data_IF_789872268892
#
_entry.id   IF_789872268892
#
_cell.length_a   1.000
_cell.length_b   1.000
_cell.length_c   1.000
_cell.angle_alpha   90.00
_cell.angle_beta   90.00
_cell.angle_gamma   90.00
#
_symmetry.space_group_name_H-M   'P 1'
#
loop_
_entity.id
_entity.type
_entity.pdbx_description
1 polymer ?
#
# COMPACT_ATOMS: atom_id res chain seq x y z
N UNK A 1 -84.16 57.12 -19.46
CA UNK A 1 -83.69 55.63 -18.89
C UNK A 1 -83.07 55.12 -18.92
N UNK A 2 -82.10 55.33 -18.80
CA UNK A 2 -80.70 54.68 -18.79
C UNK A 2 -79.68 54.95 -17.54
N UNK A 3 -79.53 54.23 -16.47
CA UNK A 3 -78.35 53.97 -15.59
C UNK A 3 -78.20 53.13 -15.18
N UNK A 4 -76.98 52.93 -15.51
CA UNK A 4 -76.08 51.80 -14.31
C UNK A 4 -76.34 50.59 -14.54
N UNK A 5 -75.24 49.95 -15.01
CA UNK A 5 -74.88 48.30 -14.39
C UNK A 5 -73.30 48.18 -15.56
N UNK A 6 -72.71 48.53 -14.73
CA UNK A 6 -71.06 48.15 -15.33
C UNK A 6 -70.06 49.01 -13.92
N UNK A 7 -70.10 48.19 -13.07
CA UNK A 7 -68.83 48.36 -12.19
C UNK A 7 -68.43 46.92 -11.35
N UNK A 8 -69.56 45.79 -11.55
CA UNK A 8 -68.94 44.87 -10.30
C UNK A 8 -68.10 43.72 -11.18
N UNK A 9 -68.47 43.58 -12.41
CA UNK A 9 -67.66 42.70 -13.57
C UNK A 9 -66.13 42.64 -13.42
N UNK A 10 -65.72 43.93 -13.60
CA UNK A 10 -64.23 44.54 -13.64
C UNK A 10 -63.29 44.21 -12.50
N UNK A 11 -63.90 44.80 -11.34
CA UNK A 11 -63.65 44.55 -10.03
C UNK A 11 -63.41 42.88 -9.39
N UNK A 12 -64.00 41.95 -9.93
CA UNK A 12 -63.67 40.52 -9.75
C UNK A 12 -62.64 39.93 -10.64
N UNK A 13 -62.93 40.41 -11.76
CA UNK A 13 -61.30 40.06 -12.84
C UNK A 13 -60.45 40.26 -12.21
N UNK A 14 -59.91 41.56 -11.73
CA UNK A 14 -58.52 42.03 -10.81
C UNK A 14 -58.40 41.23 -10.07
N UNK A 15 -59.47 40.83 -8.97
CA UNK A 15 -59.17 39.67 -7.94
C UNK A 15 -58.80 38.48 -8.35
N UNK A 16 -59.33 37.91 -9.23
CA UNK A 16 -58.75 36.35 -10.00
C UNK A 16 -57.29 36.58 -10.77
N UNK A 17 -56.99 37.89 -11.21
CA UNK A 17 -56.05 37.95 -12.24
C UNK A 17 -54.75 37.94 -11.01
N UNK A 18 -55.23 38.80 -9.76
CA UNK A 18 -54.06 38.48 -8.44
C UNK A 18 -53.94 37.05 -8.23
N UNK A 19 -55.22 36.46 -7.29
CA UNK A 19 -54.80 34.93 -7.29
C UNK A 19 -53.97 34.40 -7.66
N UNK A 20 -54.38 34.44 -9.28
CA UNK A 20 -53.36 33.41 -9.58
C UNK A 20 -52.03 33.75 -9.85
N UNK A 21 -51.76 35.28 -9.91
CA UNK A 21 -50.27 35.27 -9.86
C UNK A 21 -49.36 35.18 -8.34
N UNK A 22 -50.39 35.16 -7.08
CA UNK A 22 -49.68 35.06 -5.90
C UNK A 22 -49.68 33.37 -6.25
N UNK A 23 -50.26 32.66 -7.07
CA UNK A 23 -50.22 30.92 -6.40
C UNK A 23 -49.23 30.82 -7.35
N UNK A 24 -48.81 31.78 -8.90
CA UNK A 24 -47.27 31.35 -9.49
C UNK A 24 -46.82 31.64 -8.71
N UNK A 25 -46.52 32.69 -7.99
CA UNK A 25 -45.06 33.32 -7.10
C UNK A 25 -45.02 32.00 -5.81
N UNK A 26 -45.99 31.55 -5.18
CA UNK A 26 -45.89 30.84 -4.29
C UNK A 26 -45.10 29.40 -4.81
N UNK A 27 -45.61 28.95 -5.84
CA UNK A 27 -44.81 27.76 -6.53
C UNK A 27 -43.91 27.71 -6.84
N UNK A 28 -43.71 28.98 -7.42
CA UNK A 28 -42.09 29.30 -8.10
C UNK A 28 -41.30 29.31 -6.54
N UNK A 29 -41.75 29.96 -5.81
CA UNK A 29 -40.56 29.94 -4.39
C UNK A 29 -40.64 28.65 -3.73
N UNK A 30 -41.62 27.73 -3.81
CA UNK A 30 -41.46 26.31 -3.18
C UNK A 30 -40.30 25.34 -4.47
N UNK A 31 -40.08 25.45 -5.38
CA UNK A 31 -39.80 24.93 -6.24
C UNK A 31 -38.10 25.91 -6.20
N UNK A 32 -38.06 27.25 -6.29
CA UNK A 32 -36.71 27.26 -5.71
C UNK A 32 -36.17 26.98 -4.18
N UNK A 33 -37.43 26.94 -2.58
CA UNK A 33 -37.05 26.60 -2.14
C UNK A 33 -36.47 25.12 -1.90
N UNK A 34 -37.23 24.07 -2.72
CA UNK A 34 -36.90 22.78 -2.47
C UNK A 34 -35.35 22.66 -3.10
N UNK A 35 -35.15 23.28 -4.12
CA UNK A 35 -33.89 23.18 -4.87
C UNK A 35 -32.54 23.46 -3.62
N UNK A 36 -33.08 24.54 -3.46
CA UNK A 36 -31.51 24.86 -2.40
C UNK A 36 -31.73 24.25 -1.34
N UNK A 37 -32.51 23.18 -0.76
CA UNK A 37 -32.42 22.64 0.26
C UNK A 37 -32.04 21.27 -0.56
N UNK A 38 -32.48 20.93 -1.32
CA UNK A 38 -31.22 19.75 -2.15
C UNK A 38 -30.19 19.20 -2.48
N UNK A 39 -29.66 21.11 -2.68
CA UNK A 39 -28.25 21.16 -3.15
C UNK A 39 -27.43 21.71 -1.82
N UNK A 40 -27.98 21.85 -0.35
CA UNK A 40 -27.34 22.20 1.08
C UNK A 40 -27.16 20.67 1.19
N UNK A 41 -28.08 19.66 1.35
CA UNK A 41 -28.25 18.63 1.21
C UNK A 41 -27.21 17.81 0.99
N UNK A 42 -27.07 17.78 -0.02
CA UNK A 42 -26.06 17.19 -0.98
C UNK A 42 -24.54 17.66 -1.00
N UNK A 43 -24.34 19.37 -0.84
CA UNK A 43 -23.45 19.55 -0.07
C UNK A 43 -22.47 19.07 1.40
N UNK A 44 -23.85 19.46 2.38
CA UNK A 44 -23.46 18.67 3.37
C UNK A 44 -23.27 17.19 3.66
N UNK A 45 -23.50 16.63 2.32
CA UNK A 45 -23.65 15.35 2.23
C UNK A 45 -21.66 14.36 2.35
N UNK A 46 -21.57 15.38 0.81
CA UNK A 46 -20.43 15.74 0.58
C UNK A 46 -18.96 15.52 1.35
N UNK A 47 -19.50 16.79 2.43
CA UNK A 47 -18.49 17.05 3.53
C UNK A 47 -18.47 16.41 4.46
N UNK A 48 -19.52 15.84 4.88
CA UNK A 48 -19.76 14.34 5.72
C UNK A 48 -18.85 13.06 5.09
N UNK A 49 -18.64 12.76 3.47
CA UNK A 49 -18.40 11.71 3.29
C UNK A 49 -16.71 12.45 3.34
N UNK A 50 -16.45 13.33 3.09
CA UNK A 50 -15.02 14.16 3.08
C UNK A 50 -14.53 13.59 4.14
N UNK A 51 -15.06 14.01 5.30
CA UNK A 51 -14.61 14.25 7.22
C UNK A 51 -14.77 12.67 7.05
N UNK A 52 -15.71 11.91 7.52
CA UNK A 52 -15.36 10.07 7.27
C UNK A 52 -14.52 9.64 7.10
N UNK A 53 -14.31 9.85 5.56
CA UNK A 53 -13.10 9.85 4.91
C UNK A 53 -11.38 10.23 5.32
N UNK A 54 -11.46 10.99 6.15
CA UNK A 54 -10.42 11.64 6.29
C UNK A 54 -10.06 11.61 7.91
N UNK A 55 -11.21 10.62 8.62
CA UNK A 55 -11.25 9.91 9.67
C UNK A 55 -10.86 8.53 10.35
N UNK A 56 -11.32 7.99 8.69
CA UNK A 56 -11.02 6.64 8.70
C UNK A 56 -9.13 5.92 8.53
N UNK A 57 -8.92 7.03 7.69
CA UNK A 57 -7.38 7.18 6.94
C UNK A 57 -6.65 7.24 8.62
N UNK A 58 -7.03 8.15 9.65
CA UNK A 58 -6.21 8.13 10.65
C UNK A 58 -6.42 7.70 11.33
N UNK A 59 -7.48 6.50 11.83
CA UNK A 59 -7.39 5.17 12.50
C UNK A 59 -6.58 4.47 11.73
N UNK A 60 -6.24 4.17 11.07
CA UNK A 60 -5.44 3.12 9.89
C UNK A 60 -4.42 3.53 10.14
N UNK A 61 -3.88 4.79 9.65
CA UNK A 61 -2.62 5.31 10.53
C UNK A 61 -1.82 4.98 11.48
N UNK A 62 -2.96 4.90 12.82
CA UNK A 62 -3.03 4.64 13.99
C UNK A 62 -2.44 3.17 14.18
N UNK A 63 -3.27 2.34 13.57
CA UNK A 63 -3.47 0.79 13.62
C UNK A 63 -2.03 0.71 13.12
N UNK A 64 -1.93 1.03 12.01
CA UNK A 64 -0.34 0.84 11.06
C UNK A 64 0.83 1.24 12.04
N UNK A 65 0.77 2.21 12.96
CA UNK A 65 1.58 2.48 13.43
C UNK A 65 2.09 1.68 14.27
N UNK A 66 1.13 0.91 15.06
CA UNK A 66 1.20 -0.22 16.11
C UNK A 66 1.63 -1.55 15.91
N UNK A 67 1.90 -1.96 14.33
CA UNK A 67 2.50 -2.54 14.24
C UNK A 67 3.92 -2.78 13.70
N UNK A 68 4.21 -1.39 13.20
CA UNK A 68 5.68 -1.48 12.31
C UNK A 68 6.89 -2.07 12.72
N UNK A 69 6.79 -1.96 14.22
CA UNK A 69 7.67 -2.75 15.05
C UNK A 69 7.50 -4.11 15.28
N UNK A 70 7.18 -4.82 14.93
CA UNK A 70 6.67 -6.43 14.65
C UNK A 70 7.71 -6.71 13.42
N UNK A 71 8.59 -7.83 14.16
CA UNK A 71 9.03 -8.73 12.76
C UNK A 71 8.10 -9.40 11.78
N UNK A 72 8.97 -9.82 10.71
CA UNK A 72 8.15 -11.12 9.79
C UNK A 72 8.34 -12.47 10.85
N UNK A 73 9.43 -12.70 11.71
CA UNK A 73 9.78 -14.06 12.60
C UNK A 73 8.59 -14.19 13.72
N UNK A 74 8.59 -13.03 14.33
CA UNK A 74 7.43 -13.13 15.44
C UNK A 74 6.19 -12.78 14.67
N UNK A 75 5.87 -12.59 13.89
CA UNK A 75 4.53 -12.97 13.02
C UNK A 75 4.30 -14.05 12.50
N UNK A 76 5.29 -14.64 11.57
CA UNK A 76 5.21 -16.01 11.64
C UNK A 76 5.00 -16.68 12.68
N UNK A 77 5.50 -16.53 13.58
CA UNK A 77 5.59 -17.36 15.25
C UNK A 77 4.18 -17.44 15.68
N UNK A 78 3.90 -15.97 15.46
CA UNK A 78 1.95 -15.68 15.95
C UNK A 78 1.00 -16.17 15.66
N UNK A 79 1.22 -16.11 14.00
CA UNK A 79 -0.05 -16.93 12.83
C UNK A 79 -0.06 -18.61 12.95
N UNK A 80 1.24 -19.00 12.80
CA UNK A 80 1.48 -20.71 13.34
C UNK A 80 0.97 -20.94 13.90
N UNK A 81 0.72 -20.48 15.66
CA UNK A 81 0.49 -20.60 16.90
C UNK A 81 -1.19 -20.44 16.76
N UNK A 82 -1.61 -19.64 16.24
CA UNK A 82 -2.69 -19.06 16.74
C UNK A 82 -4.00 -19.85 15.90
N UNK A 83 -4.99 -20.56 16.07
CA UNK A 83 -5.92 -20.76 15.25
C UNK A 83 -6.67 -20.07 14.78
N UNK A 84 -7.26 -19.18 15.83
CA UNK A 84 -8.25 -18.31 15.44
C UNK A 84 -7.67 -16.79 15.86
N UNK A 85 -7.67 -15.91 14.98
CA UNK A 85 -8.83 -15.64 13.82
C UNK A 85 -8.35 -16.35 12.24
N UNK A 86 -6.71 -16.34 12.33
CA UNK A 86 -6.33 -17.00 11.23
C UNK A 86 -6.60 -18.34 10.45
N UNK A 87 -7.14 -19.51 11.25
CA UNK A 87 -7.57 -20.49 10.27
C UNK A 87 -8.69 -20.36 10.36
N UNK A 88 -9.23 -21.05 9.35
CA UNK A 88 -11.12 -22.22 9.67
C UNK A 88 -11.27 -23.34 10.34
N UNK A 89 -10.10 -23.18 11.21
CA UNK A 89 -10.31 -23.96 12.44
C UNK A 89 -10.07 -25.69 11.86
N UNK A 90 -9.34 -25.59 10.60
CA UNK A 90 -8.47 -26.72 10.13
C UNK A 90 -7.18 -27.04 10.12
N UNK A 91 -6.51 -27.48 11.23
CA UNK A 91 -5.46 -27.36 11.77
C UNK A 91 -4.03 -28.56 11.22
N UNK A 92 -4.41 -28.94 9.89
CA UNK A 92 -3.16 -30.19 9.61
C UNK A 92 -1.94 -29.32 8.62
N UNK A 93 -2.99 -28.38 8.09
CA UNK A 93 -1.94 -27.83 6.79
C UNK A 93 -1.98 -26.03 7.03
N UNK A 94 -2.44 -25.31 7.88
CA UNK A 94 -2.08 -24.08 7.74
C UNK A 94 -0.33 -23.42 7.71
N UNK A 95 -0.17 -22.46 6.93
CA UNK A 95 0.84 -22.07 7.17
C UNK A 95 0.63 -20.60 6.84
N UNK A 96 1.21 -19.87 8.02
CA UNK A 96 0.47 -18.33 7.84
C UNK A 96 1.92 -17.87 6.85
N UNK A 97 2.59 -18.18 6.57
CA UNK A 97 3.98 -18.13 5.34
C UNK A 97 3.21 -17.68 4.02
N UNK A 98 2.25 -18.99 3.91
CA UNK A 98 1.82 -19.18 2.48
C UNK A 98 0.61 -18.88 2.41
N UNK A 99 -0.52 -18.86 3.81
CA UNK A 99 -2.00 -18.39 3.81
C UNK A 99 -2.11 -17.39 3.92
N UNK A 100 -1.81 -16.61 4.70
CA UNK A 100 -2.24 -15.32 5.15
C UNK A 100 -2.57 -14.95 6.00
N UNK A 101 -3.43 -13.99 6.85
CA UNK A 101 -4.23 -14.04 7.88
C UNK A 101 -5.03 -12.46 8.15
N UNK A 102 -6.23 -12.85 8.50
CA UNK A 102 -7.47 -11.62 8.20
C UNK A 102 -7.58 -11.37 9.85
N UNK A 103 -7.63 -10.26 10.71
CA UNK A 103 -8.32 -10.15 11.90
C UNK A 103 -9.69 -9.24 11.33
N UNK A 104 -11.03 -9.58 11.91
CA UNK A 104 -11.70 -9.02 11.37
C UNK A 104 -12.57 -8.93 13.12
N UNK A 105 -12.28 -7.46 13.08
CA UNK A 105 -12.92 -6.29 14.19
C UNK A 105 -12.08 -6.40 15.35
N UNK A 106 -12.19 -5.49 16.70
CA UNK A 106 -11.27 -5.13 17.90
C UNK A 106 -11.21 -6.67 18.11
N UNK A 107 -12.00 -7.54 18.68
CA UNK A 107 -11.35 -8.60 19.53
C UNK A 107 -10.54 -9.56 19.14
N UNK A 108 -10.21 -9.88 18.23
CA UNK A 108 -9.15 -10.36 16.81
C UNK A 108 -8.05 -9.76 17.20
N UNK A 109 -8.12 -8.00 16.91
CA UNK A 109 -6.39 -7.34 17.29
C UNK A 109 -6.45 -7.23 18.62
N UNK A 110 -7.04 -7.11 19.57
CA UNK A 110 -6.98 -6.80 21.09
C UNK A 110 -6.23 -8.51 21.27
N UNK A 111 -6.58 -9.64 21.02
CA UNK A 111 -5.63 -10.76 20.98
C UNK A 111 -4.35 -10.70 20.51
N UNK A 112 -4.03 -10.23 18.84
CA UNK A 112 -3.33 -9.53 18.53
C UNK A 112 -2.39 -9.32 19.37
N UNK A 113 -2.67 -8.06 19.48
CA UNK A 113 -1.63 -6.95 20.11
C UNK A 113 -1.40 -7.44 21.68
N UNK A 114 -2.22 -8.39 22.06
CA UNK A 114 -1.82 -8.61 23.34
C UNK A 114 -0.54 -9.97 23.35
N UNK A 115 -0.75 -10.51 22.47
CA UNK A 115 0.68 -11.21 22.31
C UNK A 115 1.71 -10.79 22.35
N UNK A 116 1.80 -9.64 21.53
CA UNK A 116 3.09 -9.03 21.40
C UNK A 116 3.11 -8.26 22.43
N UNK A 117 2.48 -7.84 23.14
CA UNK A 117 2.64 -6.87 24.27
C UNK A 117 2.14 -5.18 24.43
N UNK A 118 1.26 -5.37 22.83
CA UNK A 118 1.35 -4.19 22.58
C UNK A 118 -0.37 -3.72 22.87
N UNK A 119 -0.34 -3.93 24.36
CA UNK A 119 -1.90 -3.42 24.82
C UNK A 119 -2.30 -1.81 24.66
N UNK A 120 -0.82 -1.03 25.41
CA UNK A 120 -1.60 0.35 25.11
C UNK A 120 -1.99 0.86 23.54
N UNK A 121 -1.05 0.18 22.43
CA UNK A 121 -1.63 0.16 20.92
C UNK A 121 -3.43 0.22 21.16
N UNK A 122 -3.71 -1.17 21.57
CA UNK A 122 -4.75 -1.93 21.49
C UNK A 122 -5.96 -0.24 21.87
N UNK A 123 -5.47 0.24 23.12
CA UNK A 123 -6.40 1.03 23.66
C UNK A 123 -6.57 2.69 22.62
N UNK A 124 -5.47 2.80 22.30
CA UNK A 124 -5.32 3.94 21.46
C UNK A 124 -6.06 4.16 20.05
N UNK A 125 -5.60 2.36 19.43
CA UNK A 125 -6.75 1.87 18.32
C UNK A 125 -8.36 2.14 18.67
N UNK A 126 -8.69 1.59 19.94
CA UNK A 126 -9.91 1.70 20.19
C UNK A 126 -10.54 3.20 20.53
N UNK A 127 -9.83 3.53 21.09
CA UNK A 127 -10.00 5.68 21.47
C UNK A 127 -10.00 6.33 19.97
N UNK A 128 -9.40 5.74 19.02
CA UNK A 128 -9.61 6.51 17.84
C UNK A 128 -10.71 6.00 16.78
N UNK A 129 -11.17 4.78 17.50
CA UNK A 129 -12.32 4.26 16.58
C UNK A 129 -13.40 4.90 17.44
N UNK A 130 -13.53 4.79 18.54
CA UNK A 130 -14.89 6.11 19.16
C UNK A 130 -14.64 7.42 19.06
N UNK A 131 -13.56 8.08 19.20
CA UNK A 131 -13.66 9.46 18.83
C UNK A 131 -13.39 9.89 17.88
N UNK A 132 -12.93 9.18 16.45
CA UNK A 132 -13.40 9.54 14.97
C UNK A 132 -13.93 9.17 13.97
N UNK A 133 -14.92 7.49 14.64
CA UNK A 133 -15.50 7.28 13.74
C UNK A 133 -17.64 6.49 14.57
N UNK A 134 -17.25 7.46 15.79
CA UNK A 134 -17.81 7.50 16.72
C UNK A 134 -18.99 6.26 17.03
N UNK A 135 -18.41 5.00 16.40
CA UNK A 135 -18.57 3.47 17.03
C UNK A 135 -19.09 4.05 18.38
N UNK A 136 -20.61 3.63 18.82
CA UNK A 136 -21.20 3.55 20.20
C UNK A 136 -21.06 2.19 20.89
N UNK A 137 -20.70 1.49 20.42
CA UNK A 137 -20.26 -0.05 21.12
C UNK A 137 -19.51 -0.93 20.14
N UNK A 138 -18.47 -1.59 20.63
CA UNK A 138 -17.27 -2.16 19.94
C UNK A 138 -17.45 -3.50 20.55
N UNK A 139 -17.81 -4.19 21.41
CA UNK A 139 -18.24 -5.32 22.02
C UNK A 139 -18.25 -6.27 21.01
N UNK A 140 -19.30 -6.19 19.65
CA UNK A 140 -19.60 -7.61 19.03
C UNK A 140 -19.02 -6.93 17.25
N UNK A 141 -18.04 -7.77 16.80
CA UNK A 141 -18.17 -8.18 15.14
C UNK A 141 -18.29 -6.56 14.20
N UNK A 142 -17.95 -5.84 14.85
CA UNK A 142 -18.13 -4.19 14.34
C UNK A 142 -17.30 -4.45 12.49
N UNK A 143 -18.33 -4.69 11.38
CA UNK A 143 -17.56 -4.72 10.03
C UNK A 143 -16.95 -3.62 9.61
N UNK A 144 -16.04 -2.82 10.42
CA UNK A 144 -15.56 -1.65 9.95
C UNK A 144 -14.04 -1.55 10.61
N UNK A 145 -13.51 -2.35 11.23
CA UNK A 145 -12.17 -2.72 10.90
C UNK A 145 -11.61 -3.66 10.97
N UNK A 146 -10.98 -4.36 9.96
CA UNK A 146 -9.96 -5.14 9.10
C UNK A 146 -8.53 -4.98 9.02
N UNK A 147 -7.65 -5.93 9.50
CA UNK A 147 -6.57 -5.87 9.14
C UNK A 147 -6.16 -7.58 8.63
N UNK A 148 -5.19 -7.25 7.40
CA UNK A 148 -5.02 -8.49 6.34
C UNK A 148 -3.46 -8.38 6.49
N UNK A 149 -2.66 -9.30 6.48
CA UNK A 149 -1.46 -10.05 6.34
C UNK A 149 -1.20 -11.38 5.19
N UNK A 150 -0.95 -10.61 3.82
CA UNK A 150 -1.01 -11.05 3.07
C UNK A 150 0.63 -11.89 2.68
N UNK A 151 1.10 -13.14 1.99
CA UNK A 151 2.34 -12.92 1.80
C UNK A 151 2.01 -12.22 0.01
N UNK A 152 3.25 -11.92 -0.20
CA UNK A 152 3.47 -10.87 -1.66
C UNK A 152 3.65 -12.30 -2.56
N UNK A 153 3.14 -12.14 -3.50
CA UNK A 153 3.05 -13.08 -4.38
C UNK A 153 4.15 -12.69 -5.49
N UNK A 154 4.57 -13.53 -6.55
CA UNK A 154 5.49 -13.07 -7.94
C UNK A 154 4.70 -11.95 -8.41
N UNK A 155 3.78 -11.68 -9.03
CA UNK A 155 3.23 -10.95 -9.52
C UNK A 155 2.54 -10.13 -9.16
N UNK A 156 3.03 -10.25 -7.86
CA UNK A 156 2.20 -8.97 -6.93
C UNK A 156 3.17 -7.75 -6.70
N UNK A 157 2.52 -6.12 -7.73
CA UNK A 157 3.67 -5.12 -7.62
C UNK A 157 3.87 -4.55 -6.64
N UNK A 158 5.16 -3.99 -6.43
CA UNK A 158 5.41 -3.45 -5.08
C UNK A 158 5.67 -1.83 -5.59
N UNK A 159 5.51 -0.58 -4.73
CA UNK A 159 5.68 0.46 -5.23
C UNK A 159 6.92 1.01 -4.36
N UNK A 160 7.85 1.36 -4.91
CA UNK A 160 9.24 1.57 -4.29
C UNK A 160 8.95 2.93 -5.19
N UNK A 161 9.52 3.89 -4.05
CA UNK A 161 9.70 5.66 -3.92
C UNK A 161 11.07 5.74 -4.06
N UNK A 162 11.41 6.71 -5.47
CA UNK A 162 12.66 7.22 -5.90
C UNK A 162 13.42 7.88 -4.08
N UNK A 163 12.90 8.17 -3.00
CA UNK A 163 13.98 8.66 -2.12
C UNK A 163 14.24 7.41 -0.92
N UNK A 164 13.56 6.07 -1.58
CA UNK A 164 13.74 4.69 -0.56
C UNK A 164 14.59 4.04 -1.57
N UNK A 165 15.36 3.26 -0.60
CA UNK A 165 15.85 1.77 -1.25
C UNK A 165 14.88 0.57 -0.69
N UNK A 166 14.43 -0.37 -2.00
CA UNK A 166 13.61 -1.84 -1.06
C UNK A 166 14.69 -2.76 -1.04
N UNK A 167 15.06 -2.99 0.28
CA UNK A 167 15.42 -4.42 -0.27
C UNK A 167 14.46 -5.60 0.02
N UNK A 168 14.74 -6.74 -0.26
CA UNK A 168 13.98 -8.25 -0.06
C UNK A 168 15.11 -9.31 -0.36
N UNK A 169 15.07 -10.44 0.61
CA UNK A 169 15.80 -12.09 0.16
C UNK A 169 14.89 -12.85 -0.60
N UNK A 170 15.68 -13.29 -1.85
CA UNK A 170 15.03 -13.47 -2.83
C UNK A 170 14.02 -15.05 -2.47
N UNK A 171 14.40 -15.47 -1.29
CA UNK A 171 13.63 -16.53 -0.89
C UNK A 171 13.82 -18.15 -1.42
N UNK A 172 14.70 -17.99 -2.01
CA UNK A 172 15.30 -19.27 -2.80
C UNK A 172 16.12 -20.11 -1.99
N UNK A 173 15.45 -21.18 -1.31
CA UNK A 173 16.84 -22.30 -0.98
C UNK A 173 17.34 -22.50 -1.82
N UNK A 174 18.85 -22.61 -1.25
CA UNK A 174 19.94 -22.77 -2.24
C UNK A 174 20.33 -23.89 -2.92
N UNK A 175 19.47 -25.03 -2.25
CA UNK A 175 19.00 -26.35 -3.13
C UNK A 175 17.93 -26.26 -4.18
N UNK A 176 17.51 -25.46 -4.09
CA UNK A 176 16.52 -24.97 -5.28
C UNK A 176 16.46 -25.02 -6.53
N UNK A 177 15.79 -25.70 -7.68
CA UNK A 177 16.04 -25.92 -8.60
C UNK A 177 16.16 -24.57 -9.41
N UNK A 178 15.63 -23.19 -9.11
CA UNK A 178 15.79 -22.15 -9.32
C UNK A 178 17.37 -21.85 -9.65
N UNK A 179 17.31 -21.23 -10.96
CA UNK A 179 18.12 -20.81 -11.63
C UNK A 179 18.49 -18.90 -11.43
N UNK A 180 17.69 -17.83 -11.75
CA UNK A 180 17.05 -16.64 -11.66
C UNK A 180 16.44 -16.35 -10.93
N UNK A 181 16.46 -15.20 -10.24
CA UNK A 181 15.16 -14.21 -10.38
C UNK A 181 15.19 -13.44 -11.26
N UNK A 182 13.97 -12.83 -11.60
CA UNK A 182 13.14 -11.79 -12.82
C UNK A 182 12.95 -10.95 -12.03
N UNK A 183 13.24 -9.47 -12.16
CA UNK A 183 12.89 -8.30 -11.63
C UNK A 183 12.44 -7.85 -12.98
N UNK A 184 10.99 -7.54 -12.81
CA UNK A 184 10.10 -6.28 -13.79
C UNK A 184 9.84 -4.81 -12.82
N UNK A 185 10.48 -4.24 -13.53
CA UNK A 185 10.07 -2.51 -13.11
C UNK A 185 9.20 -2.01 -13.92
N UNK A 186 8.33 -0.85 -13.64
CA UNK A 186 7.52 -0.21 -14.46
C UNK A 186 7.17 0.94 -13.48
N UNK A 187 7.42 2.33 -14.27
CA UNK A 187 7.13 3.56 -13.60
C UNK A 187 5.84 3.85 -13.39
N UNK A 188 5.19 4.18 -11.89
CA UNK A 188 3.70 4.34 -11.58
C UNK A 188 2.79 5.28 -12.57
N UNK A 189 3.83 6.94 -12.23
CA UNK A 189 3.37 7.35 -13.33
C UNK A 189 2.91 7.73 -14.45
N UNK A 190 1.93 7.62 -15.31
CA UNK A 190 1.98 7.61 -17.08
C UNK A 190 2.47 9.32 -17.46
N UNK A 191 3.88 9.39 -17.44
CA UNK A 191 4.16 10.94 -17.93
C UNK A 191 5.41 10.35 -18.66
N UNK A 192 5.87 11.67 -19.22
CA UNK A 192 7.28 11.19 -19.74
C UNK A 192 8.59 11.64 -19.09
N UNK A 193 8.60 11.21 -17.89
CA UNK A 193 9.24 10.76 -16.62
C UNK A 193 10.25 10.30 -16.99
N UNK A 194 11.61 11.06 -16.95
CA UNK A 194 12.77 9.75 -17.35
C UNK A 194 12.61 8.50 -16.02
N UNK A 195 12.26 7.25 -15.77
CA UNK A 195 13.07 6.72 -14.31
C UNK A 195 13.60 5.61 -14.87
N UNK A 196 14.31 5.69 -14.02
CA UNK A 196 15.68 4.12 -14.09
C UNK A 196 15.41 3.65 -12.67
N UNK A 197 16.29 2.59 -13.09
CA UNK A 197 15.87 1.82 -11.66
C UNK A 197 17.79 0.82 -11.77
N UNK A 198 18.15 0.93 -10.09
CA UNK A 198 19.35 0.48 -10.06
C UNK A 198 19.48 -0.68 -9.59
N UNK A 199 20.09 -1.99 -9.93
CA UNK A 199 20.24 -2.94 -9.20
C UNK A 199 20.84 -3.39 -8.41
N UNK A 200 21.21 -3.78 -7.30
CA UNK A 200 22.14 -4.12 -6.38
C UNK A 200 22.18 -5.33 -5.52
N UNK A 201 22.79 -6.64 -6.54
CA UNK A 201 22.70 -8.35 -5.80
C UNK A 201 23.56 -8.29 -4.84
N UNK A 202 23.30 -8.53 -3.85
CA UNK A 202 24.28 -8.91 -2.59
C UNK A 202 24.41 -10.46 -2.76
N UNK A 203 26.06 -10.75 -2.90
CA UNK A 203 26.51 -12.80 -3.07
C UNK A 203 26.92 -13.21 -1.82
N UNK A 204 26.18 -13.75 -1.39
CA UNK A 204 27.47 -14.61 0.17
C UNK A 204 27.74 -15.93 0.03
N UNK A 205 28.20 -16.62 0.88
CA UNK A 205 28.86 -18.21 0.59
C UNK A 205 27.93 -18.14 2.09
N UNK A 206 26.71 -18.91 2.12
CA UNK A 206 26.35 -19.75 3.06
C UNK A 206 27.44 -21.38 3.84
N UNK A 207 27.16 -20.76 5.29
CA UNK A 207 27.92 -22.32 5.97
C UNK A 207 27.15 -23.03 5.86
N UNK A 208 27.32 -24.45 5.18
CA UNK A 208 26.02 -25.45 4.61
C UNK A 208 25.84 -26.02 6.02
N UNK A 209 26.49 -26.20 7.00
CA UNK A 209 25.84 -26.53 8.52
C UNK A 209 24.91 -26.11 9.20
N UNK A 210 25.12 -24.42 9.48
CA UNK A 210 24.66 -23.59 10.67
C UNK A 210 23.55 -22.50 9.23
N UNK A 211 23.44 -22.71 8.15
CA UNK A 211 22.63 -21.62 7.02
C UNK A 211 23.58 -20.04 7.57
N UNK A 212 24.27 -19.88 8.10
CA UNK A 212 25.08 -18.53 8.16
C UNK A 212 25.34 -17.76 7.53
N UNK A 213 26.07 -17.11 7.39
CA UNK A 213 26.59 -16.03 5.87
C UNK A 213 28.24 -16.16 6.87
N UNK A 214 28.82 -17.13 6.15
CA UNK A 214 30.50 -17.51 6.34
C UNK A 214 31.07 -16.40 5.88
N UNK A 215 30.72 -15.77 3.96
CA UNK A 215 31.50 -14.96 3.90
C UNK A 215 30.64 -14.05 2.54
N UNK A 216 31.06 -12.50 2.09
CA UNK A 216 30.52 -11.57 1.16
C UNK A 216 31.37 -11.77 0.32
N UNK A 217 30.53 -11.88 -1.38
CA UNK A 217 31.68 -12.01 -2.52
C UNK A 217 31.85 -10.53 -2.53
N UNK A 218 33.20 -10.25 -2.74
CA UNK A 218 33.96 -8.98 -3.30
C UNK A 218 33.18 -8.08 -3.78
N UNK A 219 32.66 -7.17 -3.63
CA UNK A 219 32.08 -6.05 -4.52
C UNK A 219 32.37 -5.56 -5.65
N UNK A 220 32.10 -5.70 -6.76
CA UNK A 220 32.54 -5.16 -7.69
C UNK A 220 31.44 -4.35 -8.56
N UNK A 221 31.86 -2.96 -9.51
CA UNK A 221 31.13 -2.34 -9.81
C UNK A 221 30.24 -2.93 -11.09
N UNK A 222 30.62 -3.88 -11.35
CA UNK A 222 29.64 -4.83 -12.96
C UNK A 222 28.85 -5.55 -12.12
N UNK A 223 28.96 -5.52 -10.56
CA UNK A 223 27.78 -6.29 -9.61
C UNK A 223 26.31 -4.98 -9.73
N UNK A 224 26.90 -3.91 -10.33
CA UNK A 224 25.47 -3.00 -10.12
C UNK A 224 25.24 -2.14 -11.55
N UNK A 225 24.13 -2.74 -11.73
CA UNK A 225 22.95 -2.65 -13.10
C UNK A 225 22.41 -1.74 -13.41
N UNK A 226 22.21 -0.38 -13.77
CA UNK A 226 21.40 0.49 -13.81
C UNK A 226 20.53 0.20 -15.20
N UNK A 227 19.14 0.34 -15.53
CA UNK A 227 18.00 -0.03 -16.33
C UNK A 227 17.11 1.35 -16.46
N UNK A 228 16.81 1.59 -17.37
CA UNK A 228 16.16 2.58 -18.29
C UNK A 228 14.62 1.95 -17.93
N UNK A 229 13.47 2.36 -17.44
CA UNK A 229 12.23 1.56 -17.40
C UNK A 229 11.15 2.23 -18.40
N UNK A 230 11.54 3.43 -18.92
CA UNK A 230 10.47 4.52 -19.82
C UNK A 230 11.16 4.55 -20.85
N UNK A 231 11.27 3.90 -21.95
CA UNK A 231 11.31 3.71 -23.72
C UNK A 231 11.23 5.09 -24.52
N UNK A 232 10.61 6.10 -23.83
CA UNK A 232 10.31 7.18 -24.86
C UNK A 232 11.53 7.78 -24.75
N UNK A 233 12.23 8.26 -23.98
CA UNK A 233 13.42 8.80 -23.96
C UNK A 233 14.25 8.23 -23.29
N UNK A 234 15.34 8.26 -23.59
CA UNK A 234 17.11 8.01 -23.01
C UNK A 234 16.55 8.19 -21.55
N UNK A 235 17.16 7.74 -20.54
CA UNK A 235 17.59 8.70 -19.47
C UNK A 235 18.93 9.02 -19.06
N UNK A 236 18.95 10.18 -18.27
CA UNK A 236 20.27 10.78 -18.06
C UNK A 236 20.81 10.10 -17.08
N UNK A 237 21.74 9.24 -16.78
CA UNK A 237 21.94 8.02 -16.00
C UNK A 237 22.74 8.77 -15.43
N UNK A 238 23.23 8.04 -14.15
CA UNK A 238 24.62 8.60 -12.92
C UNK A 238 25.94 7.64 -14.06
N UNK A 239 27.21 8.45 -13.66
CA UNK A 239 27.93 8.41 -14.59
C UNK A 239 28.74 6.90 -13.57
N UNK A 240 28.28 6.80 -12.40
CA UNK A 240 28.86 5.79 -11.27
C UNK A 240 27.84 4.21 -11.48
N UNK A 241 27.37 3.93 -12.66
CA UNK A 241 26.84 2.63 -13.22
C UNK A 241 26.89 2.42 -14.13
N UNK A 242 26.61 1.28 -14.91
CA UNK A 242 26.55 1.30 -16.36
C UNK A 242 25.48 0.52 -16.53
N UNK A 243 24.66 1.31 -18.12
CA UNK A 243 23.34 1.30 -17.90
C UNK A 243 23.31 0.68 -19.29
N UNK A 244 22.07 0.01 -19.17
CA UNK A 244 21.12 -0.97 -20.42
C UNK A 244 20.02 -0.36 -20.76
N UNK A 245 20.21 -0.27 -21.97
CA UNK A 245 19.03 -0.20 -23.04
C UNK A 245 18.38 -1.18 -23.49
N UNK A 246 17.11 -1.16 -22.61
CA UNK A 246 15.94 -1.79 -22.91
C UNK A 246 15.92 -3.28 -22.25
N UNK A 247 14.83 -3.61 -22.42
CA UNK A 247 14.37 -4.63 -21.55
C UNK A 247 13.55 -4.04 -19.90
N UNK A 248 12.05 -3.97 -19.39
CA UNK A 248 11.83 -3.40 -18.58
C UNK A 248 11.85 -4.95 -17.09
N UNK A 249 13.28 -5.73 -17.19
CA UNK A 249 13.46 -6.97 -16.59
C UNK A 249 14.59 -6.93 -16.78
N UNK A 250 14.83 -6.93 -15.21
CA UNK A 250 16.22 -8.04 -14.53
C UNK A 250 16.52 -8.54 -14.60
N UNK A 251 17.65 -9.59 -14.96
CA UNK A 251 17.47 -11.15 -14.54
C UNK A 251 19.14 -11.13 -13.78
N UNK A 252 18.34 -11.59 -11.98
CA UNK A 252 19.75 -11.58 -11.71
C UNK A 252 20.12 -13.36 -11.29
N UNK A 253 21.27 -14.04 -11.55
CA UNK A 253 21.69 -15.17 -10.57
C UNK A 253 21.07 -15.43 -9.77
N UNK A 254 20.48 -16.16 -8.97
CA UNK A 254 20.49 -16.96 -7.72
C UNK A 254 21.63 -17.10 -7.49
N UNK A 255 22.81 -17.69 -7.98
CA UNK A 255 24.40 -18.36 -7.72
C UNK A 255 25.21 -17.55 -8.62
N UNK A 256 26.38 -17.10 -8.41
CA UNK A 256 27.26 -16.14 -9.04
C UNK A 256 28.86 -17.18 -8.46
N UNK A 257 29.47 -17.59 -9.26
CA UNK A 257 31.44 -17.92 -8.92
C UNK A 257 31.84 -17.03 -9.26
N UNK A 258 32.59 -16.27 -8.04
CA UNK A 258 33.88 -15.57 -8.59
C UNK A 258 34.91 -16.49 -7.88
N UNK A 259 36.16 -16.54 -8.69
CA UNK A 259 37.78 -17.03 -8.10
C UNK A 259 37.59 -18.08 -7.90
N UNK A 260 36.52 -19.20 -8.23
CA UNK A 260 36.39 -20.46 -8.18
C UNK A 260 35.94 -20.80 -6.97
N UNK A 261 35.14 -20.08 -6.69
CA UNK A 261 33.80 -20.50 -5.46
C UNK A 261 32.55 -19.46 -5.62
N UNK A 262 31.76 -20.14 -5.36
CA UNK A 262 30.02 -20.15 -5.41
C UNK A 262 29.56 -19.13 -4.36
N UNK A 263 28.69 -18.35 -4.53
CA UNK A 263 27.83 -17.48 -4.05
C UNK A 263 26.20 -17.44 -4.04
N UNK A 264 25.33 -17.39 -3.45
CA UNK A 264 24.34 -17.33 -3.30
C UNK A 264 23.58 -16.09 -2.96
N UNK A 265 22.99 -15.48 -4.24
CA UNK A 265 22.12 -14.39 -3.68
C UNK A 265 21.25 -13.82 -2.41
N UNK A 266 21.84 -13.28 -1.81
CA UNK A 266 21.78 -13.17 -0.04
C UNK A 266 20.27 -12.28 -0.70
N UNK A 267 20.39 -10.94 -0.90
CA UNK A 267 19.67 -9.78 -0.94
C UNK A 267 20.07 -9.24 -2.19
N UNK A 268 18.31 -8.58 -2.73
CA UNK A 268 18.54 -7.79 -3.65
C UNK A 268 17.99 -6.71 -3.21
N UNK A 269 18.72 -5.57 -3.75
CA UNK A 269 18.51 -4.05 -3.27
C UNK A 269 17.72 -3.28 -4.92
N UNK A 270 17.02 -2.70 -5.06
CA UNK A 270 16.54 -2.27 -6.02
C UNK A 270 16.09 -0.21 -5.54
N UNK A 271 16.35 0.26 -6.03
CA UNK A 271 16.45 1.87 -6.28
C UNK A 271 16.36 2.34 -7.32
N UNK A 272 14.96 3.32 -7.48
CA UNK A 272 14.33 4.07 -8.41
C UNK A 272 14.83 5.52 -8.41
N UNK A 273 15.52 6.08 -9.63
CA UNK A 273 16.08 7.48 -10.23
C UNK A 273 15.06 8.03 -10.88
N UNK A 274 14.88 9.42 -10.38
CA UNK A 274 13.65 9.89 -11.61
C UNK A 274 12.12 10.04 -11.21
N UNK A 275 11.61 9.08 -10.54
CA UNK A 275 10.60 8.69 -10.02
C UNK A 275 10.08 7.57 -9.29
N UNK A 276 8.84 7.05 -9.13
CA UNK A 276 8.47 6.21 -8.28
C UNK A 276 8.43 5.40 -9.35
N UNK A 277 8.28 3.53 -9.03
CA UNK A 277 8.67 2.35 -9.82
C UNK A 277 7.65 1.22 -8.92
N UNK A 278 6.93 0.67 -9.91
CA UNK A 278 6.62 -0.49 -9.29
C UNK A 278 7.60 -2.11 -9.74
N UNK A 279 7.50 -2.78 -8.41
CA UNK A 279 8.61 -4.29 -8.97
C UNK A 279 7.54 -5.41 -8.80
N UNK A 280 7.97 -6.16 -9.98
CA UNK A 280 7.06 -7.41 -9.83
C UNK A 280 8.27 -8.63 -9.42
N UNK A 281 8.32 -9.51 -9.41
CA UNK A 281 9.40 -10.61 -9.32
C UNK A 281 9.15 -11.79 -9.90
N UNK A 282 9.87 -12.36 -10.43
CA UNK A 282 9.40 -14.13 -10.92
C UNK A 282 10.52 -15.00 -10.69
N UNK A 283 10.36 -16.17 -10.80
CA UNK A 283 11.84 -16.86 -10.80
C UNK A 283 11.94 -18.08 -11.98
N UNK A 284 12.76 -18.23 -12.08
CA UNK A 284 13.35 -19.01 -13.60
C UNK A 284 13.98 -20.50 -12.83
N UNK A 285 13.17 -21.82 -13.51
CA UNK A 285 12.11 -21.81 -14.22
C UNK A 285 10.89 -21.56 -13.56
N UNK A 286 9.52 -20.82 -14.35
CA UNK A 286 8.56 -20.48 -13.01
C UNK A 286 8.35 -21.60 -12.17
N UNK A 287 7.47 -21.03 -11.17
CA UNK A 287 6.89 -21.61 -9.76
C UNK A 287 8.27 -22.54 -9.08
N UNK A 288 9.39 -22.46 -9.54
CA UNK A 288 10.82 -22.99 -8.63
C UNK A 288 10.70 -21.84 -7.00
N UNK A 289 10.37 -20.43 -7.13
CA UNK A 289 10.03 -19.90 -6.10
C UNK A 289 9.51 -20.43 -4.96
N UNK A 290 9.76 -20.35 -3.59
CA UNK A 290 9.58 -21.40 -2.56
C UNK A 290 8.23 -20.73 -2.20
N UNK A 291 7.04 -21.87 -1.29
CA UNK A 291 6.38 -20.95 -0.99
C UNK A 291 6.10 -20.41 0.36
N UNK A 292 7.27 -20.19 0.80
CA UNK A 292 7.74 -19.11 2.23
C UNK A 292 7.94 -17.94 1.30
N UNK A 293 6.89 -16.78 1.78
CA UNK A 293 7.39 -15.36 1.15
C UNK A 293 8.01 -14.43 2.41
N UNK A 294 9.06 -14.34 1.80
CA UNK A 294 10.33 -12.81 2.62
C UNK A 294 9.56 -11.46 3.02
N UNK A 295 8.05 -11.61 2.16
CA UNK A 295 7.67 -9.95 2.07
C UNK A 295 6.15 -10.83 1.84
N UNK A 296 5.75 -9.73 3.11
CA UNK A 296 4.37 -9.65 3.73
C UNK A 296 3.62 -8.19 3.51
N UNK A 297 2.32 -8.25 2.87
CA UNK A 297 1.69 -6.88 2.26
C UNK A 297 0.65 -6.88 4.00
N UNK A 298 0.75 -6.00 4.54
CA UNK A 298 -0.11 -5.60 5.84
C UNK A 298 -1.18 -4.54 5.29
N UNK A 299 -2.08 -4.94 4.97
CA UNK A 299 -3.29 -4.14 4.98
C UNK A 299 -4.09 -3.79 6.10
N UNK A 300 -4.55 -2.36 6.31
CA UNK A 300 -5.83 -2.23 7.24
C UNK A 300 -6.92 -1.37 6.46
N UNK A 301 -8.49 -1.52 6.80
CA UNK A 301 -9.41 -1.31 6.69
C UNK A 301 -10.40 -0.79 7.27
N UNK A 302 -10.68 0.31 7.51
CA UNK A 302 -11.20 0.88 8.20
C UNK A 302 -12.62 1.70 7.05
N UNK A 303 -13.68 1.30 8.11
CA UNK A 303 -15.11 1.48 7.74
C UNK A 303 -15.79 2.64 8.87
N UNK A 304 -16.15 4.34 8.40
CA UNK A 304 -16.51 4.42 9.60
C UNK A 304 -17.62 4.98 8.60
N UNK A 305 -19.40 5.01 9.37
CA UNK A 305 -20.66 5.37 8.94
C UNK A 305 -20.39 4.90 7.27
N UNK A 306 -19.76 3.95 6.97
CA UNK A 306 -20.23 3.23 5.43
C UNK A 306 -19.24 3.86 4.36
N UNK A 307 -18.24 4.41 4.99
CA UNK A 307 -16.87 4.85 3.95
C UNK A 307 -16.10 4.21 4.49
N UNK A 308 -15.43 3.48 3.41
CA UNK A 308 -14.41 2.37 3.61
C UNK A 308 -13.05 3.29 3.32
N UNK A 309 -11.78 3.31 3.83
CA UNK A 309 -10.23 3.72 3.59
C UNK A 309 -9.78 2.26 3.72
N UNK A 310 -8.48 2.09 3.78
CA UNK A 310 -7.48 1.31 4.07
C UNK A 310 -6.31 1.95 3.53
N UNK A 311 -5.43 1.39 4.15
CA UNK A 311 -3.55 2.05 3.75
C UNK A 311 -3.28 0.29 4.08
N UNK A 312 -1.72 0.40 3.25
CA UNK A 312 -1.36 -1.02 3.38
C UNK A 312 0.06 -0.29 2.97
N UNK A 313 1.09 -1.54 3.88
CA UNK A 313 2.56 -1.46 3.88
C UNK A 313 2.69 -2.77 3.40
N UNK A 314 4.33 -2.88 2.81
CA UNK A 314 4.87 -4.36 2.95
C UNK A 314 6.34 -4.81 4.29
N UNK A 315 5.97 -5.39 4.92
CA UNK A 315 6.91 -5.79 5.64
C UNK A 315 7.95 -6.72 5.28
N UNK A 316 9.28 -6.61 5.08
CA UNK A 316 10.33 -7.64 4.41
C UNK A 316 11.21 -7.75 5.66
N UNK A 317 11.64 -9.30 5.46
CA UNK A 317 13.08 -9.72 6.36
C UNK A 317 14.01 -8.80 6.35
N UNK A 318 13.92 -7.72 5.05
CA UNK A 318 15.25 -6.72 5.83
C UNK A 318 14.59 -5.09 5.51
N UNK A 319 14.56 -4.14 6.41
CA UNK A 319 14.28 -3.01 6.43
C UNK A 319 14.39 -2.26 5.20
N UNK A 320 13.45 -1.21 4.81
CA UNK A 320 13.83 -0.69 4.17
C UNK A 320 14.82 0.84 4.27
N UNK A 321 16.16 0.54 3.27
CA UNK A 321 17.07 2.01 4.24
C UNK A 321 16.75 3.20 3.03
N UNK A 322 16.82 4.29 3.72
CA UNK A 322 16.97 5.80 3.24
C UNK A 322 17.89 5.66 1.89
N UNK A 323 17.96 6.14 0.84
CA UNK A 323 18.73 6.08 -0.19
C UNK A 323 20.25 6.68 -0.34
N UNK A 324 20.11 7.38 1.16
CA UNK A 324 21.62 8.27 1.32
C UNK A 324 22.34 7.49 2.15
N UNK A 325 21.98 6.03 2.60
CA UNK A 325 22.73 4.86 3.24
C UNK A 325 23.49 4.42 2.03
N UNK A 326 22.76 4.22 0.97
CA UNK A 326 23.87 3.37 -0.11
C UNK A 326 24.40 3.84 -0.40
N UNK A 327 24.31 5.55 -0.62
CA UNK A 327 25.86 6.34 -1.17
C UNK A 327 27.37 6.43 -0.41
N UNK A 328 26.99 5.42 1.03
CA UNK A 328 28.23 5.82 1.39
C UNK A 328 29.09 4.76 1.11
N UNK A 329 28.29 3.72 0.42
CA UNK A 329 28.86 1.88 0.71
C UNK A 329 29.74 2.50 -0.57
N UNK A 330 29.27 2.81 -2.00
CA UNK A 330 29.06 3.06 -3.31
C UNK A 330 30.49 3.79 -3.80
N UNK A 331 30.82 4.56 -3.39
CA UNK A 331 31.77 5.26 -3.85
C UNK A 331 33.18 5.97 -2.94
N UNK A 332 33.15 6.09 -1.74
CA UNK A 332 33.72 6.99 -0.83
C UNK A 332 34.62 8.44 -1.60
N UNK A 333 33.73 9.08 -2.61
CA UNK A 333 33.78 9.85 -3.34
C UNK A 333 32.03 10.47 -3.68
N UNK A 334 31.58 10.97 -2.52
CA UNK A 334 29.95 10.74 -2.37
C UNK A 334 29.49 12.06 -3.94
N UNK A 335 28.98 11.65 -4.31
CA UNK A 335 28.14 12.60 -5.16
C UNK A 335 26.92 13.15 -4.68
N UNK A 336 27.28 14.06 -3.30
CA UNK A 336 26.62 15.59 -3.29
C UNK A 336 27.02 16.35 -4.53
N UNK A 337 26.61 16.17 -5.79
CA UNK A 337 26.93 17.74 -6.75
C UNK A 337 25.07 18.26 -6.34
N UNK A 338 24.75 19.14 -5.17
CA UNK A 338 24.15 19.91 -5.31
C UNK A 338 22.85 20.46 -6.88
N UNK A 339 22.06 20.30 -7.45
CA UNK A 339 21.72 21.20 -8.03
C UNK A 339 20.20 21.70 -7.43
#
# INVERSE_FOLDING_TARGET
>A
MYTMFSSNTAKNRYTAQVLAVVLVVIVVGVIIALALISRTMGNSRRVEEERSSGDSIRVADTVLDSIKDITLDDLATWGNQQVSPCTDGNFTAYNFLTDGCELNGLLDFESFTSYFGLDEYYSSVEEALLNECGYADIGSTLGGFKLSFQPVGDDDPIEVDKDTVFAFIPGADPNSACTNIIINAQPIAAGNEQVGVVYIPLYVQLDTATGQVSAYKPHEYDDIVGQCVNTAASCSPPEWVGWEDSDTQYVAPLKKTYSSEEYALYEMRIRPIGGDVSVTRSYLPDGCGGAESTLFRVSTTINCSGNSRGKEFIISDQEWAPAIFDYVLFNGQGTLENR
#
